data_IF_266833762280
#
_entry.id   IF_266833762280
#
_cell.length_a   1.000
_cell.length_b   1.000
_cell.length_c   1.000
_cell.angle_alpha   90.00
_cell.angle_beta   90.00
_cell.angle_gamma   90.00
#
_symmetry.space_group_name_H-M   'P 1'
#
loop_
_entity.id
_entity.type
_entity.pdbx_description
1 polymer ?
#
# COMPACT_ATOMS: atom_id res chain seq x y z
N UNK A 1 1.13 -1.04 19.54
CA UNK A 1 -0.06 -1.10 19.96
C UNK A 1 -0.60 -1.37 18.56
N UNK A 2 -1.60 -1.96 18.16
CA UNK A 2 -2.60 -1.91 17.39
C UNK A 2 -3.54 -0.65 17.48
N UNK A 3 -3.99 -0.53 15.98
CA UNK A 3 -4.32 1.12 16.10
C UNK A 3 -5.94 0.21 15.98
N UNK A 4 -6.29 -0.76 15.27
CA UNK A 4 -7.47 -0.94 14.87
C UNK A 4 -7.86 -3.00 15.13
N UNK A 5 -8.51 -3.07 15.65
CA UNK A 5 -9.24 -4.77 14.83
C UNK A 5 -10.50 -4.35 14.61
N UNK A 6 -10.60 -5.67 13.64
CA UNK A 6 -12.19 -5.55 12.98
C UNK A 6 -12.74 -7.17 12.73
N UNK A 7 -13.78 -7.57 13.12
CA UNK A 7 -13.58 -9.09 12.54
C UNK A 7 -14.41 -8.85 11.37
N UNK A 8 -14.17 -9.60 9.94
CA UNK A 8 -14.61 -9.57 8.55
C UNK A 8 -15.77 -10.71 8.57
N UNK A 9 -16.56 -10.38 7.58
CA UNK A 9 -18.05 -11.62 7.84
C UNK A 9 -17.59 -12.84 7.18
N UNK A 10 -16.08 -13.45 6.53
CA UNK A 10 -15.82 -14.18 6.51
C UNK A 10 -14.99 -15.05 8.18
N UNK A 11 -15.24 -14.46 8.96
CA UNK A 11 -15.19 -15.31 10.43
C UNK A 11 -13.20 -14.35 11.09
N UNK A 12 -12.51 -14.21 9.51
CA UNK A 12 -11.17 -13.92 10.25
C UNK A 12 -11.18 -12.30 10.84
N UNK A 13 -10.11 -11.83 11.61
CA UNK A 13 -9.32 -10.65 11.89
C UNK A 13 -8.76 -9.80 10.99
N UNK A 14 -9.42 -8.39 10.59
CA UNK A 14 -8.03 -7.48 10.09
C UNK A 14 -7.49 -6.55 11.32
N UNK A 15 -6.33 -6.61 11.50
CA UNK A 15 -5.67 -6.04 12.39
C UNK A 15 -4.76 -4.91 11.83
N UNK A 16 -5.22 -3.42 11.62
CA UNK A 16 -4.52 -2.48 11.75
C UNK A 16 -3.17 -2.22 12.85
N UNK A 17 -1.88 -2.27 11.87
CA UNK A 17 -0.69 -1.97 13.13
C UNK A 17 0.20 -0.46 12.62
N UNK A 18 0.26 -0.27 13.84
CA UNK A 18 1.03 1.24 13.71
C UNK A 18 2.44 0.97 13.17
N UNK A 19 3.02 0.32 13.33
CA UNK A 19 4.71 0.17 12.63
C UNK A 19 4.98 -1.00 12.04
N UNK A 20 5.82 -0.83 11.24
CA UNK A 20 6.40 -2.31 10.53
C UNK A 20 7.08 -3.45 10.94
N UNK A 21 7.65 -2.91 11.89
CA UNK A 21 8.65 -3.78 12.70
C UNK A 21 7.63 -4.85 13.80
N UNK A 22 6.54 -4.38 14.07
CA UNK A 22 5.39 -5.00 14.71
C UNK A 22 4.48 -6.10 13.79
N UNK A 23 4.46 -5.21 12.89
CA UNK A 23 3.56 -6.22 11.49
C UNK A 23 4.27 -7.03 11.26
N UNK A 24 6.03 -7.42 10.69
CA UNK A 24 6.79 -7.87 10.57
C UNK A 24 7.08 -9.19 11.61
N UNK A 25 6.72 -9.12 12.55
CA UNK A 25 6.68 -10.16 13.85
C UNK A 25 5.45 -10.48 13.99
N UNK A 26 4.52 -9.95 14.14
CA UNK A 26 2.86 -10.31 13.54
C UNK A 26 2.78 -11.64 12.50
N UNK A 27 3.60 -11.18 11.20
CA UNK A 27 3.26 -12.18 9.99
C UNK A 27 4.07 -13.55 10.38
N UNK A 28 4.86 -13.24 10.93
CA UNK A 28 5.45 -14.67 11.81
C UNK A 28 5.04 -15.43 12.79
N UNK A 29 3.69 -15.28 12.97
CA UNK A 29 3.56 -16.20 14.14
C UNK A 29 2.46 -17.18 13.06
N UNK A 30 2.58 -18.44 14.01
CA UNK A 30 2.04 -19.51 12.90
C UNK A 30 1.24 -20.54 14.38
N UNK A 31 1.10 -19.90 15.75
CA UNK A 31 0.11 -20.40 16.88
C UNK A 31 -0.16 -19.16 17.45
N UNK A 32 -1.19 -19.16 18.22
CA UNK A 32 -1.96 -17.79 19.40
C UNK A 32 -1.91 -19.21 20.37
N UNK A 33 -0.93 -18.94 21.76
CA UNK A 33 -1.01 -20.18 22.45
C UNK A 33 -1.25 -21.50 21.65
N UNK A 34 -2.00 -22.26 21.88
CA UNK A 34 -2.28 -23.55 21.10
C UNK A 34 -3.05 -23.43 20.17
N UNK A 35 -3.45 -22.27 19.83
CA UNK A 35 -4.65 -22.66 18.73
C UNK A 35 -3.51 -21.77 17.06
N UNK A 36 -3.30 -22.85 16.09
CA UNK A 36 -2.32 -22.33 15.03
C UNK A 36 -3.52 -21.20 14.71
N UNK A 37 -2.67 -20.26 13.67
CA UNK A 37 -3.27 -19.10 12.81
C UNK A 37 -2.55 -19.15 11.52
N UNK A 38 -3.17 -18.49 10.87
CA UNK A 38 -2.80 -18.04 9.27
C UNK A 38 -2.77 -16.18 9.45
N UNK A 39 -1.35 -16.27 9.24
CA UNK A 39 -1.16 -14.15 9.59
C UNK A 39 -0.73 -14.06 8.16
N UNK A 40 -1.33 -13.33 7.39
CA UNK A 40 -1.01 -12.68 6.21
C UNK A 40 -1.20 -11.31 6.00
N UNK A 41 -0.20 -10.49 5.46
CA UNK A 41 -0.33 -9.05 4.94
C UNK A 41 -1.70 -9.30 4.14
N UNK A 42 -2.43 -7.76 4.50
CA UNK A 42 -3.17 -7.45 3.19
C UNK A 42 -2.92 -6.72 2.13
N UNK A 43 -3.10 -7.94 0.89
CA UNK A 43 -2.75 -7.08 -0.28
C UNK A 43 -3.11 -5.95 -0.74
N UNK A 44 -4.31 -5.43 -0.76
CA UNK A 44 -4.94 -3.87 -1.07
C UNK A 44 -5.00 -2.98 -0.22
N UNK A 45 -5.64 -2.82 0.78
CA UNK A 45 -5.47 -2.24 2.57
C UNK A 45 -3.96 -1.46 2.60
N UNK A 46 -2.92 -1.84 2.02
CA UNK A 46 -1.45 -1.62 2.94
C UNK A 46 -0.94 -0.53 1.72
N UNK A 47 -1.79 -0.61 0.50
CA UNK A 47 -1.13 0.61 -0.34
C UNK A 47 -2.28 1.88 -0.35
N UNK A 48 -1.64 2.95 -0.30
CA UNK A 48 -2.64 4.22 -1.02
C UNK A 48 -2.07 5.16 -2.40
N UNK A 49 -2.55 5.08 -3.14
CA UNK A 49 -2.89 5.87 -4.24
C UNK A 49 -3.33 7.10 -4.31
N UNK A 50 -2.69 8.36 -4.79
CA UNK A 50 -2.90 9.81 -4.98
C UNK A 50 -2.87 9.94 -5.86
N UNK A 51 -3.62 11.41 -6.34
CA UNK A 51 -3.14 11.62 -7.88
C UNK A 51 -2.77 13.23 -7.44
N UNK A 52 -1.18 13.67 -8.31
CA UNK A 52 -0.63 14.72 -8.30
C UNK A 52 -1.29 15.86 -9.61
N UNK A 53 -1.30 17.33 -9.51
CA UNK A 53 -0.75 17.57 -11.05
C UNK A 53 0.04 18.97 -10.72
N UNK A 54 1.34 18.12 -11.61
CA UNK A 54 2.36 19.37 -11.14
C UNK A 54 2.67 19.60 -12.58
N UNK A 55 2.47 21.02 -13.59
CA UNK A 55 2.88 21.02 -14.47
C UNK A 55 4.72 21.21 -15.09
N UNK A 56 5.32 21.38 -14.08
CA UNK A 56 6.90 21.29 -14.46
C UNK A 56 7.52 20.10 -14.27
N UNK A 57 6.92 18.71 -13.77
CA UNK A 57 7.09 17.48 -13.71
C UNK A 57 6.91 16.74 -15.19
N UNK A 58 6.50 17.79 -15.88
CA UNK A 58 5.98 17.35 -17.65
C UNK A 58 6.83 16.34 -18.09
N UNK A 59 8.25 16.71 -18.45
CA UNK A 59 9.09 16.59 -18.96
C UNK A 59 10.25 15.61 -17.88
N UNK A 60 9.41 15.43 -16.97
CA UNK A 60 11.25 15.22 -15.93
C UNK A 60 10.96 13.64 -15.96
N UNK A 61 12.31 12.67 -16.17
CA UNK A 61 11.95 11.30 -16.06
C UNK A 61 11.79 10.91 -14.74
N UNK A 62 10.68 9.35 -14.65
CA UNK A 62 9.57 9.49 -13.91
C UNK A 62 11.17 8.46 -12.57
N UNK A 63 11.94 7.98 -13.10
CA UNK A 63 13.22 8.09 -12.24
C UNK A 63 13.64 8.74 -10.85
N UNK A 64 13.73 9.93 -12.12
CA UNK A 64 14.45 11.20 -11.22
C UNK A 64 13.09 12.09 -9.87
N UNK A 65 11.53 11.93 -10.62
CA UNK A 65 10.50 11.98 -9.99
C UNK A 65 10.77 11.11 -8.77
N UNK A 66 10.52 10.19 -8.60
CA UNK A 66 10.43 8.63 -7.83
C UNK A 66 11.41 8.94 -6.69
N UNK A 67 13.01 9.29 -6.91
CA UNK A 67 13.89 9.68 -6.03
C UNK A 67 13.75 11.26 -5.29
N UNK A 68 13.03 12.14 -5.73
CA UNK A 68 12.60 13.50 -5.08
C UNK A 68 11.52 12.54 -4.35
N UNK A 69 10.40 11.98 -4.33
CA UNK A 69 9.19 11.16 -3.65
C UNK A 69 9.96 10.27 -1.91
N UNK A 70 11.22 10.09 -2.61
CA UNK A 70 11.75 9.25 -1.46
C UNK A 70 11.30 9.12 0.20
N UNK A 71 11.77 10.25 0.51
CA UNK A 71 11.17 10.32 1.29
C UNK A 71 9.51 10.85 2.72
N UNK A 72 8.57 10.41 1.33
CA UNK A 72 7.34 10.36 1.36
C UNK A 72 6.81 9.07 1.16
N UNK A 73 7.90 8.20 1.14
CA UNK A 73 7.53 6.24 1.08
C UNK A 73 6.81 6.39 -0.04
N UNK A 74 6.95 7.28 -0.92
CA UNK A 74 5.97 6.75 -2.62
C UNK A 74 7.40 5.86 -3.42
N UNK A 75 6.64 4.09 -3.60
CA UNK A 75 7.05 3.40 -4.05
C UNK A 75 6.90 3.41 -5.67
N UNK A 76 5.97 3.71 -6.03
CA UNK A 76 5.48 4.07 -7.51
C UNK A 76 5.17 5.28 -7.85
N UNK A 77 5.67 5.62 -9.28
CA UNK A 77 4.75 6.43 -9.62
C UNK A 77 4.25 6.26 -11.06
N UNK A 78 3.40 6.52 -11.55
CA UNK A 78 2.91 6.45 -12.87
C UNK A 78 2.58 7.51 -13.45
N UNK A 79 2.77 7.57 -14.70
CA UNK A 79 2.11 9.24 -15.68
C UNK A 79 0.64 8.55 -16.15
N UNK A 80 -0.45 9.63 -16.30
CA UNK A 80 -1.42 9.58 -16.29
C UNK A 80 -1.34 10.14 -17.82
N UNK A 81 -1.49 9.23 -18.97
CA UNK A 81 -1.21 9.73 -20.28
C UNK A 81 -3.34 10.29 -20.80
N UNK A 82 -3.58 10.90 -22.03
CA UNK A 82 -4.65 10.94 -22.21
C UNK A 82 -5.25 10.61 -23.95
N UNK A 83 -6.09 9.55 -24.01
CA UNK A 83 -5.88 9.67 -25.62
C UNK A 83 -6.32 10.91 -26.21
N UNK A 84 -5.89 11.45 -27.53
CA UNK A 84 -6.08 12.68 -28.55
C UNK A 84 -5.67 12.24 -29.58
N UNK A 85 -6.61 11.91 -30.52
CA UNK A 85 -7.01 11.93 -32.43
C UNK A 85 -6.06 10.47 -32.33
N UNK A 86 -6.70 9.61 -31.32
CA UNK A 86 -5.93 7.95 -31.78
C UNK A 86 -4.17 7.82 -30.66
N UNK A 87 -3.96 8.88 -30.41
CA UNK A 87 -2.82 9.12 -29.82
C UNK A 87 -2.29 9.05 -28.33
N UNK A 88 -1.49 8.41 -27.53
CA UNK A 88 -1.06 8.66 -26.69
C UNK A 88 -0.80 9.98 -25.94
N UNK A 89 -0.89 10.45 -25.06
CA UNK A 89 -0.33 11.84 -24.78
C UNK A 89 -0.10 12.42 -23.32
N UNK A 90 1.26 12.37 -23.02
CA UNK A 90 1.49 12.90 -21.64
C UNK A 90 0.86 14.30 -21.32
N UNK A 91 0.02 14.03 -19.53
CA UNK A 91 -0.04 15.07 -19.02
C UNK A 91 0.62 15.48 -17.48
N UNK A 92 0.22 16.51 -16.95
CA UNK A 92 0.69 16.75 -15.35
C UNK A 92 0.26 16.21 -14.65
N UNK A 93 -0.28 15.06 -14.95
CA UNK A 93 -1.20 14.03 -13.82
C UNK A 93 -0.49 13.00 -13.37
N UNK A 94 0.60 12.81 -12.44
CA UNK A 94 1.08 11.99 -11.94
C UNK A 94 0.29 10.88 -10.31
N UNK A 95 0.22 9.49 -10.87
CA UNK A 95 -0.55 9.09 -10.04
C UNK A 95 1.01 8.66 -8.94
N UNK A 96 0.75 8.77 -7.25
CA UNK A 96 1.44 7.65 -6.34
C UNK A 96 0.93 6.99 -6.38
N UNK A 97 2.04 5.83 -5.87
CA UNK A 97 1.67 4.99 -4.84
C UNK A 97 2.57 4.78 -3.30
N UNK A 98 2.09 4.62 -2.05
CA UNK A 98 2.91 4.68 -1.12
C UNK A 98 2.41 3.16 -0.61
N UNK A 99 3.11 2.65 0.52
CA UNK A 99 3.09 1.70 1.61
C UNK A 99 2.83 2.09 2.73
N UNK A 100 2.00 2.73 3.58
CA UNK A 100 1.24 3.57 4.51
C UNK A 100 0.47 3.07 5.51
N UNK A 101 0.18 1.84 5.04
CA UNK A 101 -0.78 0.55 6.16
C UNK A 101 -0.12 -0.23 6.19
N UNK A 102 0.19 -0.58 7.70
CA UNK A 102 0.32 -2.01 8.36
C UNK A 102 -0.84 -2.48 8.61
N UNK A 103 -1.75 -3.42 7.39
CA UNK A 103 -3.01 -4.16 7.85
C UNK A 103 -2.49 -5.53 7.53
N UNK A 104 -3.12 -6.52 8.56
CA UNK A 104 -2.77 -8.03 8.62
C UNK A 104 -4.06 -9.04 8.79
N UNK A 105 -4.13 -9.49 8.09
CA UNK A 105 -5.54 -10.68 7.87
C UNK A 105 -5.22 -12.10 8.95
N UNK A 106 -5.82 -12.20 9.94
CA UNK A 106 -5.41 -13.25 10.84
C UNK A 106 -7.13 -14.06 10.21
N UNK A 107 -6.41 -15.52 9.79
CA UNK A 107 -7.23 -16.60 10.07
C UNK A 107 -7.13 -17.71 10.97
N UNK A 108 -8.10 -17.88 12.09
CA UNK A 108 -7.64 -18.86 12.79
C UNK A 108 -8.15 -20.48 12.19
N UNK A 109 -7.08 -21.05 12.47
CA UNK A 109 -6.94 -22.59 12.20
C UNK A 109 -7.78 -23.31 13.48
N UNK A 110 -9.52 -23.85 12.74
CA UNK A 110 -9.88 -24.81 13.54
C UNK A 110 -8.99 -26.64 13.38
#
# INVERSE_FOLDING_TARGET
>A
MTKSTRKLRSGDLLIEIATRKQAQQIIQLESLDTIPVTVSAHATLNSSKCVISCGELLHVPMEKVLKGFQQQEVTHIQRIKIRQNGQLNDTKYLILITLQKYQIRLELGT
#
